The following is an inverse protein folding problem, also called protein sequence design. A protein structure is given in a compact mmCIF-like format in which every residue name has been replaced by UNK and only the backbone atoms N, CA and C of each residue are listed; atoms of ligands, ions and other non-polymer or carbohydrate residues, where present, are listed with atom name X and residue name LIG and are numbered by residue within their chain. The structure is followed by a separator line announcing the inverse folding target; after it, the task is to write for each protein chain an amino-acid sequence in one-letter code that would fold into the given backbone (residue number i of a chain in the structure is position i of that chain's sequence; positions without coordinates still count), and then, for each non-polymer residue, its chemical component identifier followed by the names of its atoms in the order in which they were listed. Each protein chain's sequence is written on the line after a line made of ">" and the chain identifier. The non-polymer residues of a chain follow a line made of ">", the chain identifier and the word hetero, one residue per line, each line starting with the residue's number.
data_IF_888466367567
#
_entry.id   IF_888466367567
#
_cell.length_a   1.000
_cell.length_b   1.000
_cell.length_c   1.000
_cell.angle_alpha   90.00
_cell.angle_beta   90.00
_cell.angle_gamma   90.00
#
_symmetry.space_group_name_H-M   'P 1'
#
loop_
_entity.id
_entity.type
_entity.pdbx_description
1 polymer ?
#
# COMPACT_ATOMS: atom_id res chain seq x y z
N UNK A 1 15.78 -4.33 -10.52
CA UNK A 1 14.65 -4.56 -10.05
C UNK A 1 14.10 -3.61 -8.51
N UNK A 2 13.28 -3.11 -8.91
CA UNK A 2 12.91 -2.43 -7.53
C UNK A 2 11.56 -2.67 -6.83
N UNK A 3 11.41 -3.02 -5.40
CA UNK A 3 10.21 -3.61 -4.97
C UNK A 3 9.79 -1.88 -3.62
N UNK A 4 7.77 -2.49 -4.38
CA UNK A 4 7.19 -1.16 -3.25
C UNK A 4 6.44 -2.17 -2.63
N UNK A 5 6.73 -1.79 -1.36
CA UNK A 5 5.87 -2.05 0.01
C UNK A 5 4.67 -0.80 0.21
N UNK A 6 3.13 -1.33 -0.36
CA UNK A 6 2.67 -0.55 -0.58
C UNK A 6 1.52 -0.82 0.70
N UNK A 7 1.50 0.27 1.16
CA UNK A 7 0.35 -0.09 2.18
C UNK A 7 -0.95 1.22 2.11
N UNK A 8 -1.90 0.43 1.59
CA UNK A 8 -3.16 1.29 0.89
C UNK A 8 -3.94 1.74 2.04
N UNK A 9 -4.00 0.66 3.28
CA UNK A 9 -5.07 1.08 4.25
C UNK A 9 -3.94 0.17 5.48
N UNK A 10 -4.47 1.09 6.78
CA UNK A 10 -3.88 0.58 8.10
C UNK A 10 -4.54 -0.16 8.69
N UNK A 11 -6.25 -0.30 8.34
CA UNK A 11 -7.63 -1.04 8.63
C UNK A 11 -7.29 -2.26 8.74
N UNK A 12 -6.94 -3.17 9.98
CA UNK A 12 -7.40 -4.21 10.06
C UNK A 12 -7.82 -5.24 10.76
N UNK A 13 -8.91 -6.28 10.46
CA UNK A 13 -9.24 -7.06 11.11
C UNK A 13 -8.74 -8.62 12.26
N UNK A 14 -7.57 -8.14 12.04
CA UNK A 14 -6.49 -9.34 13.18
C UNK A 14 -5.97 -8.28 13.78
N UNK A 15 -5.92 -8.67 15.33
CA UNK A 15 -4.84 -8.12 16.05
C UNK A 15 -3.49 -9.06 16.41
N UNK A 16 -2.49 -9.18 15.53
CA UNK A 16 -1.40 -10.03 15.73
C UNK A 16 -0.84 -9.58 16.64
N UNK A 17 0.21 -10.33 17.50
CA UNK A 17 0.34 -9.98 18.97
C UNK A 17 1.63 -9.58 18.56
N UNK A 18 2.61 -9.48 17.14
CA UNK A 18 3.66 -8.84 17.11
C UNK A 18 3.30 -7.49 15.81
N UNK A 19 1.98 -7.30 15.38
CA UNK A 19 1.98 -5.82 15.00
C UNK A 19 1.74 -5.13 15.48
N UNK A 20 2.87 -3.65 14.99
CA UNK A 20 3.47 -2.78 15.32
C UNK A 20 1.98 -1.63 15.24
N UNK A 21 1.31 -2.12 13.98
CA UNK A 21 0.57 -1.26 13.15
C UNK A 21 -0.52 -1.15 14.50
N UNK A 22 -1.37 -2.31 14.73
CA UNK A 22 -2.62 -2.32 15.14
C UNK A 22 -2.20 -2.30 17.04
N UNK A 23 -1.29 -2.23 17.33
CA UNK A 23 -0.56 -1.71 18.92
C UNK A 23 -0.13 -0.16 18.74
N UNK A 24 -0.08 0.68 18.00
CA UNK A 24 0.00 1.64 17.97
C UNK A 24 -0.93 2.52 19.12
N UNK A 25 -1.03 3.14 20.18
CA UNK A 25 -1.76 3.95 20.13
C UNK A 25 -2.90 4.42 19.69
N UNK A 26 -4.03 5.06 19.92
CA UNK A 26 -5.56 5.01 19.51
C UNK A 26 -5.28 6.08 18.17
N UNK A 27 -5.01 5.79 17.07
CA UNK A 27 -5.31 6.45 15.58
C UNK A 27 -6.38 5.03 15.08
N UNK A 28 -7.27 6.28 14.76
CA UNK A 28 -8.57 5.47 13.35
C UNK A 28 -7.72 5.19 12.39
N UNK A 29 -7.49 3.89 12.32
CA UNK A 29 -7.15 3.36 10.71
C UNK A 29 -7.09 4.09 9.78
N UNK A 30 -6.03 4.88 9.06
CA UNK A 30 -6.34 5.35 7.72
C UNK A 30 -6.23 4.37 6.36
N UNK A 31 -6.92 4.86 6.08
CA UNK A 31 -7.40 3.98 4.24
C UNK A 31 -6.69 5.13 3.34
N UNK A 32 -6.48 4.97 1.76
CA UNK A 32 -5.39 5.75 1.34
C UNK A 32 -7.22 6.00 0.70
N UNK A 33 -6.88 7.27 0.09
CA UNK A 33 -8.12 7.94 -0.54
C UNK A 33 -7.99 7.22 -2.17
N UNK A 34 -8.86 7.09 -3.20
CA UNK A 34 -9.04 6.32 -4.07
C UNK A 34 -8.16 7.38 -5.30
N UNK A 35 -7.85 8.76 -4.86
CA UNK A 35 -7.67 9.36 -6.00
C UNK A 35 -5.94 9.49 -5.78
N UNK A 36 -5.91 9.08 -4.89
CA UNK A 36 -4.18 8.83 -4.16
C UNK A 36 -3.32 7.54 -5.08
N UNK A 37 -4.30 7.02 -4.56
CA UNK A 37 -4.45 5.37 -5.80
C UNK A 37 -3.76 5.30 -7.21
N UNK A 38 -4.86 6.39 -7.88
CA UNK A 38 -4.80 6.62 -9.00
C UNK A 38 -3.25 7.07 -9.39
N UNK A 39 -3.35 8.22 -8.75
CA UNK A 39 -1.97 8.69 -9.02
C UNK A 39 -0.75 8.18 -8.57
N UNK A 40 -0.64 7.45 -7.87
CA UNK A 40 0.44 6.23 -7.54
C UNK A 40 0.40 5.38 -9.14
N UNK A 41 -0.79 4.70 -9.66
CA UNK A 41 -0.38 3.87 -10.69
C UNK A 41 -0.06 4.65 -11.63
N UNK A 42 -0.79 6.31 -12.44
CA UNK A 42 -0.14 7.34 -13.19
C UNK A 42 1.25 7.43 -13.10
N UNK A 43 2.01 7.59 -11.98
CA UNK A 43 3.57 7.63 -11.89
C UNK A 43 4.00 6.66 -11.92
N UNK A 44 4.12 5.46 -11.80
CA UNK A 44 3.97 4.17 -12.08
C UNK A 44 4.33 4.08 -13.93
N UNK A 45 3.44 4.10 -14.40
CA UNK A 45 2.86 3.65 -15.34
C UNK A 45 3.92 4.84 -16.14
N UNK A 46 3.91 5.95 -16.19
CA UNK A 46 4.83 7.22 -16.85
C UNK A 46 6.56 6.66 -16.73
N UNK A 47 6.62 6.02 -15.33
CA UNK A 47 8.05 5.82 -14.98
C UNK A 47 8.44 4.74 -15.89
N UNK A 48 7.64 3.51 -15.83
CA UNK A 48 7.68 2.69 -16.87
C UNK A 48 7.80 1.93 -18.38
N UNK A 49 6.99 3.17 -19.29
CA UNK A 49 7.06 4.11 -20.83
C UNK A 49 8.12 4.71 -20.53
N UNK A 50 8.66 5.25 -19.87
CA UNK A 50 9.94 5.99 -20.22
C UNK A 50 11.27 4.95 -19.86
N UNK A 51 11.23 3.88 -18.99
CA UNK A 51 12.13 2.97 -18.95
C UNK A 51 11.45 1.98 -18.81
N UNK A 52 11.15 1.08 -20.20
CA UNK A 52 10.37 -0.33 -20.74
C UNK A 52 11.22 -1.41 -20.13
N UNK A 53 12.35 -1.35 -20.05
CA UNK A 53 13.72 -2.93 -19.72
C UNK A 53 13.28 -2.24 -18.12
N UNK A 54 12.35 -1.64 -16.72
CA UNK A 54 12.79 -1.39 -15.53
C UNK A 54 11.32 -2.54 -15.74
N UNK A 55 11.84 -3.14 -14.68
CA UNK A 55 10.66 -4.32 -13.75
C UNK A 55 10.43 -3.45 -11.76
N UNK A 56 9.46 -3.54 -11.46
CA UNK A 56 8.88 -3.32 -10.60
C UNK A 56 7.75 -4.28 -9.97
N UNK A 57 8.22 -4.50 -8.63
CA UNK A 57 7.40 -5.64 -7.73
C UNK A 57 6.71 -4.72 -6.88
N UNK A 58 4.96 -5.23 -7.14
CA UNK A 58 4.50 -4.54 -6.07
C UNK A 58 3.50 -5.07 -5.42
N UNK A 59 4.09 -5.15 -4.03
CA UNK A 59 3.72 -6.04 -2.67
C UNK A 59 2.59 -5.32 -1.66
N UNK A 60 1.17 -5.47 -2.20
CA UNK A 60 0.07 -5.16 -1.55
C UNK A 60 0.62 -5.44 0.11
N UNK A 61 0.63 -4.54 0.93
CA UNK A 61 0.74 -4.48 2.62
C UNK A 61 0.16 -3.75 3.28
N UNK A 62 0.28 -3.11 4.53
CA UNK A 62 -0.57 -2.20 5.07
C UNK A 62 -1.16 -2.99 6.41
N UNK A 63 -2.65 -2.86 7.11
CA UNK A 63 -3.05 -3.68 7.98
C UNK A 63 -3.76 -5.25 7.15
N UNK A 64 -5.30 -5.23 6.62
CA UNK A 64 -5.55 -6.00 6.02
C UNK A 64 -5.76 -5.63 4.45
N UNK A 65 -4.88 -5.62 3.34
CA UNK A 65 -5.49 -5.25 2.34
C UNK A 65 -6.84 -5.74 1.57
N UNK A 66 -7.35 -7.03 2.02
CA UNK A 66 -8.51 -7.40 2.02
C UNK A 66 -9.94 -6.67 2.01
N UNK A 67 -9.87 -5.95 3.14
CA UNK A 67 -10.62 -5.09 3.45
C UNK A 67 -11.04 -3.82 2.18
N UNK A 68 -10.04 -3.86 1.80
CA UNK A 68 -10.83 -2.56 0.29
C UNK A 68 -11.72 -3.04 -0.06
N UNK A 69 -12.28 -4.34 -0.35
CA UNK A 69 -13.43 -4.30 -1.50
C UNK A 69 -12.89 -5.12 -2.94
#
# INVERSE_FOLDING_TARGET
>A
MATVIFKATEACNARCIYCDVVHKKPRNPVTMPLETLELFFSRINEFLTEKPQEKLDLVWHGGEPLLLG
#
